data_IF_493330303485
#
_entry.id   IF_493330303485
#
_cell.length_a   1.000
_cell.length_b   1.000
_cell.length_c   1.000
_cell.angle_alpha   90.00
_cell.angle_beta   90.00
_cell.angle_gamma   90.00
#
_symmetry.space_group_name_H-M   'P 1'
#
loop_
_entity.id
_entity.type
_entity.pdbx_description
1 polymer ?
#
# COMPACT_ATOMS: atom_id res chain seq x y z
N UNK A 1 -1.41 -16.22 4.47
CA UNK A 1 -1.57 -14.49 5.15
C UNK A 1 -0.19 -14.55 5.11
N UNK A 2 0.52 -13.56 4.10
CA UNK A 2 1.60 -13.13 4.50
C UNK A 2 1.13 -11.86 5.14
N UNK A 3 2.00 -11.28 6.49
CA UNK A 3 1.85 -10.35 7.34
C UNK A 3 1.12 -10.17 8.51
N UNK A 4 -0.14 -11.30 8.29
CA UNK A 4 -1.13 -10.84 9.37
C UNK A 4 -2.07 -9.50 9.76
N UNK A 5 -2.09 -8.92 8.41
CA UNK A 5 -2.90 -7.94 7.89
C UNK A 5 -3.65 -8.17 7.14
N UNK A 6 -4.98 -8.29 7.15
CA UNK A 6 -6.15 -8.24 6.12
C UNK A 6 -5.55 -7.43 5.30
N UNK A 7 -6.15 -7.68 3.65
CA UNK A 7 -6.56 -6.81 2.65
C UNK A 7 -7.89 -5.86 2.81
N UNK A 8 -8.46 -6.10 3.78
CA UNK A 8 -9.70 -4.68 4.20
C UNK A 8 -8.55 -3.57 5.24
N UNK A 9 -7.89 -4.26 6.03
CA UNK A 9 -6.72 -3.13 6.74
C UNK A 9 -5.56 -2.59 6.11
N UNK A 10 -5.31 -3.32 5.10
CA UNK A 10 -4.24 -2.29 4.16
C UNK A 10 -4.49 -1.52 3.19
N UNK A 11 -6.21 -1.56 3.14
CA UNK A 11 -6.61 -0.45 1.88
C UNK A 11 -7.06 0.81 2.38
N UNK A 12 -7.03 0.67 4.21
CA UNK A 12 -7.07 1.66 4.94
C UNK A 12 -6.19 2.88 4.63
N UNK A 13 -5.05 2.14 4.17
CA UNK A 13 -3.65 3.24 3.87
C UNK A 13 -4.06 4.48 3.30
N UNK A 14 -4.62 3.89 1.91
CA UNK A 14 -5.49 5.21 0.59
C UNK A 14 -6.54 5.98 1.28
N UNK A 15 -6.87 6.03 2.51
CA UNK A 15 -8.24 6.38 3.23
C UNK A 15 -7.19 7.96 3.88
N UNK A 16 -5.80 7.04 4.39
CA UNK A 16 -5.10 8.38 5.65
C UNK A 16 -4.59 9.42 4.72
N UNK A 17 -5.28 10.74 4.69
CA UNK A 17 -4.92 11.58 4.19
C UNK A 17 -3.22 12.11 4.60
N UNK A 18 -2.79 11.53 5.40
CA UNK A 18 -1.07 11.55 5.43
C UNK A 18 -0.39 10.58 5.58
N UNK A 19 -1.38 9.75 4.44
CA UNK A 19 -0.12 9.02 3.55
C UNK A 19 0.53 9.47 2.70
N UNK A 20 1.94 8.56 3.16
CA UNK A 20 2.87 8.92 2.22
C UNK A 20 2.87 7.77 0.99
N UNK A 21 3.16 8.58 -0.20
CA UNK A 21 3.49 7.41 -1.24
C UNK A 21 4.65 7.72 -1.64
N UNK A 22 5.30 7.17 -2.00
CA UNK A 22 6.65 7.14 -3.09
C UNK A 22 6.88 6.04 -4.07
N UNK A 23 8.01 6.19 -5.02
CA UNK A 23 7.85 5.06 -5.79
C UNK A 23 8.91 4.03 -5.31
N UNK A 24 8.74 2.44 -5.47
CA UNK A 24 9.76 1.93 -5.33
C UNK A 24 10.88 1.88 -5.96
N UNK A 25 12.30 2.10 -5.51
CA UNK A 25 13.50 2.30 -6.02
C UNK A 25 13.74 0.80 -6.87
N UNK A 26 13.57 0.14 -6.21
CA UNK A 26 14.53 -1.63 -6.79
C UNK A 26 13.24 -2.16 -7.31
N UNK A 27 12.07 -1.72 -8.09
CA UNK A 27 11.25 -2.40 -8.97
C UNK A 27 11.76 -2.53 -10.42
N UNK A 28 11.71 -3.48 -10.55
CA UNK A 28 12.14 -3.82 -12.13
C UNK A 28 11.53 -4.18 -13.17
N UNK A 29 10.42 -4.85 -13.48
CA UNK A 29 9.50 -5.86 -14.09
C UNK A 29 8.11 -4.65 -14.25
N UNK A 30 7.52 -4.26 -13.06
CA UNK A 30 6.11 -3.57 -13.13
C UNK A 30 6.65 -2.44 -12.02
N UNK A 31 6.43 -0.83 -12.29
CA UNK A 31 6.16 0.13 -11.41
C UNK A 31 5.48 -0.44 -10.10
N UNK A 32 6.05 -0.28 -8.99
CA UNK A 32 5.43 -0.12 -7.65
C UNK A 32 5.63 1.00 -7.08
N UNK A 33 4.92 1.27 -6.34
CA UNK A 33 4.84 2.47 -4.85
C UNK A 33 4.58 1.81 -3.53
N UNK A 34 5.40 2.38 -2.70
CA UNK A 34 5.12 2.11 -1.08
C UNK A 34 4.40 3.13 -0.82
N UNK A 35 3.02 2.47 0.06
CA UNK A 35 2.63 3.57 0.66
C UNK A 35 2.80 3.64 2.42
N UNK A 36 3.39 4.88 2.86
CA UNK A 36 3.02 4.80 4.68
C UNK A 36 1.76 5.73 5.42
N UNK A 37 1.32 4.67 5.81
CA UNK A 37 0.11 5.74 6.27
C UNK A 37 -0.56 4.56 7.64
N UNK A 38 -1.76 4.96 7.96
CA UNK A 38 -2.21 4.24 9.40
C UNK A 38 -3.75 3.50 8.99
N UNK A 39 -3.29 2.34 9.02
CA UNK A 39 -4.97 1.46 9.27
C UNK A 39 -6.00 1.47 9.96
N UNK A 40 -6.91 1.19 9.74
CA UNK A 40 -8.56 1.14 10.62
C UNK A 40 -7.98 0.62 12.14
N UNK A 41 -7.01 -0.27 12.10
CA UNK A 41 -6.85 -0.42 13.54
C UNK A 41 -5.97 0.42 14.29
N UNK A 42 -5.60 2.10 13.56
CA UNK A 42 -4.91 2.95 14.20
C UNK A 42 -3.07 2.36 14.04
N UNK A 43 -2.81 1.18 13.60
CA UNK A 43 -1.69 1.27 13.51
C UNK A 43 -1.02 1.58 12.48
N UNK A 44 0.73 1.72 12.56
CA UNK A 44 1.26 2.22 10.71
C UNK A 44 0.96 1.04 9.92
N UNK A 45 1.09 1.11 8.69
CA UNK A 45 0.93 0.19 7.77
C UNK A 45 2.10 0.76 6.70
N UNK A 46 2.82 -0.15 6.13
CA UNK A 46 3.46 -0.08 4.80
C UNK A 46 2.89 -1.23 3.55
N UNK A 47 2.16 -0.47 2.67
CA UNK A 47 1.55 -1.53 1.81
C UNK A 47 2.26 -1.40 0.59
N UNK A 48 2.74 -2.15 -0.32
CA UNK A 48 3.59 -1.93 -1.81
C UNK A 48 2.40 -2.33 -2.74
N UNK A 49 2.37 -1.32 -3.53
CA UNK A 49 0.79 -1.19 -4.37
C UNK A 49 1.31 -1.32 -6.14
N UNK A 50 0.75 -1.41 -6.93
CA UNK A 50 0.59 -0.53 -8.63
C UNK A 50 -0.63 -0.16 -8.95
N UNK A 51 -0.48 0.83 -10.41
CA UNK A 51 -1.42 1.14 -10.69
C UNK A 51 -2.10 0.26 -12.40
N UNK A 52 -3.11 -0.09 -12.44
CA UNK A 52 -3.33 -0.65 -13.87
C UNK A 52 -4.13 0.06 -13.96
N UNK A 53 -3.91 1.60 -14.80
CA UNK A 53 -4.88 2.43 -15.01
C UNK A 53 -5.52 2.99 -13.97
N UNK A 54 -6.83 3.26 -13.62
CA UNK A 54 -6.75 3.78 -12.27
C UNK A 54 -7.26 2.43 -11.33
N UNK A 55 -7.04 1.74 -11.49
CA UNK A 55 -6.71 0.10 -10.45
C UNK A 55 -5.75 0.36 -9.87
N UNK A 56 -5.88 0.40 -8.38
CA UNK A 56 -4.74 -0.06 -7.37
C UNK A 56 -4.81 -1.61 -6.91
N UNK A 57 -3.54 -2.27 -7.49
CA UNK A 57 -3.49 -3.81 -6.64
C UNK A 57 -2.47 -3.78 -5.49
N UNK A 58 -2.48 -4.31 -4.69
CA UNK A 58 -2.18 -4.58 -3.82
C UNK A 58 -1.21 -5.69 -3.61
N UNK A 59 0.27 -5.67 -3.42
CA UNK A 59 1.42 -6.59 -4.07
C UNK A 59 1.73 -7.14 -2.14
N UNK A 60 1.95 -6.00 -1.57
CA UNK A 60 2.38 -6.31 -0.28
C UNK A 60 2.23 -5.82 0.82
#
# INVERSE_FOLDING_TARGET
>A
MHHGVSFAEAEMVFFDPLAIHDIDPDSISEERFIAVGIGNSGLPLVVVYTMRGEVIRLIS
#
